data_IF_405088848412
#
_entry.id   IF_405088848412
#
_cell.length_a   1.000
_cell.length_b   1.000
_cell.length_c   1.000
_cell.angle_alpha   90.00
_cell.angle_beta   90.00
_cell.angle_gamma   90.00
#
_symmetry.space_group_name_H-M   'P 1'
#
loop_
_entity.id
_entity.type
_entity.pdbx_description
1 polymer ?
#
# COMPACT_ATOMS: atom_id res chain seq x y z
N UNK A 1 -23.66 -14.49 -7.09
CA UNK A 1 -22.93 -13.07 -7.35
C UNK A 1 -22.10 -13.56 -8.18
N UNK A 2 -22.44 -13.20 -9.21
CA UNK A 2 -21.69 -13.09 -10.57
C UNK A 2 -20.21 -12.35 -10.47
N UNK A 3 -19.00 -13.40 -10.51
CA UNK A 3 -17.94 -12.50 -10.52
C UNK A 3 -17.26 -12.29 -11.77
N UNK A 4 -17.11 -10.73 -11.75
CA UNK A 4 -16.52 -10.25 -13.15
C UNK A 4 -15.01 -10.04 -13.10
N UNK A 5 -14.46 -10.87 -14.49
CA UNK A 5 -12.98 -11.09 -14.66
C UNK A 5 -12.56 -9.52 -15.21
N UNK A 6 -11.38 -9.34 -14.71
CA UNK A 6 -10.84 -7.94 -14.97
C UNK A 6 -9.65 -8.30 -16.22
N UNK A 7 -9.09 -7.46 -17.10
CA UNK A 7 -7.53 -7.40 -17.10
C UNK A 7 -6.69 -6.77 -16.46
N UNK A 8 -6.73 -6.13 -15.53
CA UNK A 8 -5.77 -4.99 -14.95
C UNK A 8 -6.87 -4.98 -13.31
N UNK A 9 -5.90 -4.40 -12.44
CA UNK A 9 -5.97 -3.55 -11.10
C UNK A 9 -6.27 -2.07 -11.52
N UNK A 10 -6.10 -1.86 -12.77
CA UNK A 10 -6.78 -0.52 -13.34
C UNK A 10 -8.21 -0.38 -13.72
N UNK A 11 -8.62 -1.25 -14.60
CA UNK A 11 -9.67 -1.62 -14.43
C UNK A 11 -10.99 -1.97 -13.80
N UNK A 12 -10.39 -2.79 -13.09
CA UNK A 12 -11.38 -2.94 -11.61
C UNK A 12 -10.87 -1.82 -10.72
N UNK A 13 -9.92 -1.06 -10.22
CA UNK A 13 -10.55 0.23 -9.06
C UNK A 13 -11.55 0.94 -10.17
N UNK A 14 -11.93 1.09 -11.96
CA UNK A 14 -12.20 2.07 -11.97
C UNK A 14 -13.81 1.56 -12.58
N UNK A 15 -13.89 0.28 -12.08
CA UNK A 15 -15.09 -0.35 -12.22
C UNK A 15 -15.83 -0.21 -10.97
N UNK A 16 -14.91 -0.54 -9.60
CA UNK A 16 -15.42 -0.36 -8.35
C UNK A 16 -15.65 1.50 -8.32
N UNK A 17 -14.85 2.25 -8.56
CA UNK A 17 -15.53 3.34 -8.29
C UNK A 17 -17.19 3.87 -9.21
N UNK A 18 -17.57 3.11 -10.60
CA UNK A 18 -18.84 3.38 -11.05
C UNK A 18 -19.84 2.42 -10.02
N UNK A 19 -19.39 0.95 -9.59
CA UNK A 19 -20.27 -0.11 -8.79
C UNK A 19 -20.69 0.54 -7.47
N UNK A 20 -19.57 0.58 -6.74
CA UNK A 20 -18.99 0.44 -5.48
C UNK A 20 -19.20 2.09 -4.65
N UNK A 21 -20.04 3.00 -5.07
CA UNK A 21 -20.46 4.44 -3.99
C UNK A 21 -21.98 3.15 -3.48
N UNK A 22 -22.32 2.68 -3.80
CA UNK A 22 -23.40 2.19 -3.45
C UNK A 22 -23.68 0.31 -2.90
N UNK A 23 -22.64 -0.63 -3.80
CA UNK A 23 -22.93 -1.94 -3.35
C UNK A 23 -21.55 -2.21 -3.35
N UNK A 24 -21.40 -3.87 -2.21
CA UNK A 24 -20.26 -4.41 -2.52
C UNK A 24 -19.80 -4.65 -3.64
N UNK A 25 -18.24 -4.60 -4.13
CA UNK A 25 -17.67 -5.09 -4.90
C UNK A 25 -16.84 -6.01 -4.88
N UNK A 26 -17.43 -6.94 -6.18
CA UNK A 26 -16.19 -8.12 -6.10
C UNK A 26 -16.04 -8.66 -7.82
N UNK A 27 -14.86 -8.67 -8.30
CA UNK A 27 -13.79 -9.02 -9.07
C UNK A 27 -12.72 -10.09 -8.86
N UNK A 28 -12.29 -10.69 -10.10
CA UNK A 28 -11.16 -11.46 -10.55
C UNK A 28 -10.23 -10.89 -11.54
N UNK A 29 -9.07 -11.08 -11.01
CA UNK A 29 -7.93 -11.10 -12.45
C UNK A 29 -7.11 -11.94 -12.55
N UNK A 30 -7.64 -13.64 -13.31
CA UNK A 30 -7.31 -14.34 -13.91
C UNK A 30 -6.06 -14.89 -14.06
N UNK A 31 -5.23 -13.79 -14.23
CA UNK A 31 -3.92 -14.26 -14.34
C UNK A 31 -3.13 -12.42 -13.79
N UNK A 32 -2.44 -12.99 -12.63
CA UNK A 32 -2.09 -11.59 -12.10
C UNK A 32 -0.50 -11.51 -12.32
N UNK A 33 -0.18 -10.23 -12.52
CA UNK A 33 1.25 -10.16 -13.51
C UNK A 33 1.55 -8.96 -13.01
N UNK A 34 2.99 -8.47 -12.70
CA UNK A 34 3.44 -7.07 -12.45
C UNK A 34 2.84 -5.88 -13.26
N UNK A 35 2.89 -5.85 -14.77
CA UNK A 35 2.22 -5.05 -15.36
C UNK A 35 0.90 -5.03 -15.41
N UNK A 36 -0.08 -6.05 -15.01
CA UNK A 36 -1.65 -5.48 -14.82
C UNK A 36 -2.05 -5.20 -13.35
N UNK A 37 -0.78 -5.26 -12.54
CA UNK A 37 -1.02 -5.30 -11.11
C UNK A 37 -0.48 -3.40 -10.85
N UNK A 38 0.30 -3.05 -11.94
CA UNK A 38 0.53 -1.55 -11.45
C UNK A 38 -0.78 -0.64 -11.53
N UNK A 39 -0.98 0.43 -10.75
CA UNK A 39 -1.56 1.60 -10.77
C UNK A 39 -0.86 3.11 -9.82
N UNK A 40 -0.37 3.62 -11.11
CA UNK A 40 0.33 4.84 -10.26
C UNK A 40 -0.72 5.75 -10.15
N UNK A 41 -0.22 7.12 -9.60
CA UNK A 41 -1.12 8.04 -8.91
C UNK A 41 -0.18 9.01 -9.59
N UNK A 42 -0.59 10.29 -8.78
CA UNK A 42 0.19 11.41 -9.02
C UNK A 42 1.43 11.45 -7.55
N UNK A 43 0.94 10.55 -6.65
CA UNK A 43 1.82 10.47 -5.57
C UNK A 43 2.96 9.41 -5.91
N UNK A 44 2.70 8.54 -6.22
CA UNK A 44 3.41 7.04 -6.58
C UNK A 44 3.23 6.57 -7.69
N UNK A 45 4.58 7.24 -8.14
CA UNK A 45 4.57 6.67 -9.70
C UNK A 45 5.22 5.42 -9.65
N UNK A 46 5.94 4.79 -11.00
CA UNK A 46 6.06 3.65 -10.95
C UNK A 46 7.60 3.09 -10.30
N UNK A 47 8.92 4.00 -10.34
CA UNK A 47 9.95 4.03 -9.28
C UNK A 47 9.46 4.03 -7.53
N UNK A 48 8.40 4.72 -7.81
CA UNK A 48 8.28 4.90 -6.16
C UNK A 48 7.28 3.74 -5.41
N UNK A 49 6.37 2.98 -6.71
CA UNK A 49 6.16 1.81 -6.04
C UNK A 49 6.81 0.76 -6.07
N UNK A 50 7.67 0.89 -7.21
CA UNK A 50 8.84 -0.20 -6.93
C UNK A 50 9.84 -0.36 -5.75
N UNK A 51 9.88 1.08 -5.67
CA UNK A 51 10.29 1.17 -3.63
C UNK A 51 10.17 0.62 -2.45
N UNK A 52 8.59 1.10 -2.67
CA UNK A 52 8.20 0.59 -1.20
C UNK A 52 7.53 -0.75 -1.73
N UNK A 53 7.30 -1.44 -2.84
CA UNK A 53 7.19 -2.82 -2.89
C UNK A 53 8.25 -3.62 -2.63
N UNK A 54 9.68 -3.34 -2.63
CA UNK A 54 11.23 -3.91 -2.52
C UNK A 54 11.06 -3.51 -0.98
N UNK A 55 11.27 -2.34 -0.39
CA UNK A 55 10.89 -2.36 1.09
C UNK A 55 9.72 -2.97 2.10
N UNK A 56 9.08 -3.21 1.78
CA UNK A 56 7.65 -3.69 2.42
C UNK A 56 7.59 -5.21 1.91
N UNK A 57 8.28 -5.65 0.97
CA UNK A 57 8.78 -7.43 1.28
C UNK A 57 9.68 -7.37 2.08
N UNK A 58 10.50 -6.85 2.51
CA UNK A 58 11.76 -6.97 3.56
C UNK A 58 13.22 -7.22 2.57
N UNK A 59 12.92 -6.75 1.08
CA UNK A 59 14.37 -6.41 0.42
C UNK A 59 14.86 -5.37 0.83
N UNK A 60 16.67 -5.59 0.47
CA UNK A 60 17.34 -4.42 0.94
C UNK A 60 17.00 -3.22 -0.40
N UNK A 61 17.25 -1.69 0.87
CA UNK A 61 17.31 -0.67 -0.15
C UNK A 61 18.78 0.06 0.35
N UNK A 62 18.98 0.79 -0.62
CA UNK A 62 20.52 1.38 -0.67
C UNK A 62 20.02 2.77 -0.02
N UNK A 63 20.86 2.80 0.57
CA UNK A 63 20.74 5.05 1.16
C UNK A 63 20.21 5.79 -0.07
N UNK A 64 21.03 5.79 -1.31
CA UNK A 64 19.78 6.47 -2.27
C UNK A 64 18.68 6.30 -2.75
N UNK A 65 18.71 5.16 -2.43
CA UNK A 65 17.17 4.91 -3.15
C UNK A 65 16.09 5.66 -1.61
N UNK A 66 16.27 5.30 -0.30
CA UNK A 66 15.83 6.11 0.61
C UNK A 66 15.92 7.28 0.53
N UNK A 67 17.14 7.96 0.42
CA UNK A 67 17.42 9.37 0.20
C UNK A 67 16.42 10.11 -0.97
N UNK A 68 15.67 9.61 -1.76
CA UNK A 68 14.96 9.83 -3.01
C UNK A 68 13.30 9.33 -2.49
N UNK A 69 13.02 8.44 -1.97
CA UNK A 69 11.82 7.98 -1.64
C UNK A 69 11.33 8.06 -0.48
N UNK A 70 11.97 8.21 0.50
CA UNK A 70 11.55 8.67 2.33
C UNK A 70 11.85 9.69 2.15
N UNK A 71 10.72 10.93 1.83
CA UNK A 71 10.81 12.24 2.03
C UNK A 71 9.18 12.71 2.48
N UNK A 72 9.38 13.93 3.44
CA UNK A 72 8.15 14.56 3.85
C UNK A 72 6.85 14.79 2.43
N UNK A 73 7.64 15.14 1.34
CA UNK A 73 6.18 15.08 0.37
C UNK A 73 5.93 14.05 0.26
N UNK A 74 6.43 12.52 0.04
CA UNK A 74 5.84 11.74 0.08
C UNK A 74 4.41 11.31 1.36
N UNK A 75 4.97 11.54 2.32
CA UNK A 75 3.85 11.58 3.34
C UNK A 75 3.17 12.48 3.25
N UNK A 76 2.87 13.83 2.24
CA UNK A 76 1.61 14.56 2.04
C UNK A 76 1.64 15.77 3.66
N UNK A 77 0.75 15.30 3.85
CA UNK A 77 0.34 16.31 5.28
C UNK A 77 0.82 15.85 6.99
N UNK A 78 1.40 14.77 6.72
CA UNK A 78 2.21 13.89 7.74
C UNK A 78 3.50 13.89 7.62
N UNK A 79 3.72 14.48 7.57
CA UNK A 79 5.48 14.66 7.34
C UNK A 79 6.34 13.19 6.63
N UNK A 80 7.54 13.01 6.61
CA UNK A 80 7.94 12.09 6.45
C UNK A 80 7.70 10.71 7.25
N UNK A 81 6.68 9.85 7.05
CA UNK A 81 6.37 8.65 7.67
C UNK A 81 7.10 7.91 8.53
N UNK A 82 8.23 8.11 7.39
CA UNK A 82 9.15 6.30 7.68
C UNK A 82 10.20 6.51 9.00
N UNK A 83 10.38 8.28 9.56
CA UNK A 83 11.11 8.78 10.57
C UNK A 83 10.45 7.69 12.09
N UNK A 84 9.37 7.71 12.24
CA UNK A 84 8.62 7.09 13.65
C UNK A 84 8.02 6.02 13.49
N UNK A 85 8.62 5.15 12.15
CA UNK A 85 7.91 4.02 11.95
C UNK A 85 7.96 2.73 13.19
N UNK A 86 9.90 2.78 13.30
CA UNK A 86 10.21 1.93 14.02
C UNK A 86 9.49 2.02 15.47
N UNK A 87 9.42 3.30 15.89
CA UNK A 87 8.79 3.39 17.08
C UNK A 87 7.09 2.87 17.56
N UNK A 88 6.75 3.64 16.43
CA UNK A 88 5.60 3.20 16.28
C UNK A 88 5.03 1.42 16.64
N UNK A 89 5.72 1.07 15.28
CA UNK A 89 5.69 -0.59 15.93
C UNK A 89 5.91 -1.73 16.96
N UNK A 90 7.10 -0.67 17.50
CA UNK A 90 7.28 -1.62 18.85
C UNK A 90 6.22 -0.61 19.69
N UNK A 91 5.76 0.25 20.00
CA UNK A 91 4.71 0.28 20.95
C UNK A 91 3.81 -0.52 20.54
N UNK A 92 3.42 -0.60 19.57
CA UNK A 92 1.86 -1.51 19.12
C UNK A 92 2.08 -3.10 20.08
N UNK A 93 3.16 -3.40 19.32
CA UNK A 93 3.76 -4.65 19.82
C UNK A 93 4.30 -5.03 21.69
N UNK A 94 4.74 -3.65 21.76
CA UNK A 94 4.46 -3.91 23.51
C UNK A 94 3.31 -3.88 24.06
N UNK A 95 2.51 -3.19 23.70
CA UNK A 95 0.79 -2.84 23.99
C UNK A 95 0.30 -4.33 23.52
N UNK A 96 0.11 -4.88 22.25
CA UNK A 96 0.09 -6.06 22.36
C UNK A 96 0.28 -7.22 23.34
N UNK A 97 1.84 -7.41 23.39
CA UNK A 97 2.63 -8.01 24.45
C UNK A 97 2.13 -7.89 26.17
N UNK A 98 1.85 -7.47 26.33
CA UNK A 98 1.66 -6.81 27.41
C UNK A 98 0.01 -6.56 28.05
N UNK A 99 -1.06 -6.47 27.06
CA UNK A 99 -2.51 -6.24 27.53
C UNK A 99 -2.65 -7.39 25.97
N UNK A 100 -2.62 -8.21 25.92
CA UNK A 100 -3.36 -9.16 24.82
C UNK A 100 -4.50 -8.86 24.01
N UNK A 101 -5.64 -8.07 25.06
CA UNK A 101 -7.17 -7.92 24.11
C UNK A 101 -6.97 -6.35 23.95
N UNK A 102 -6.04 -5.54 23.94
CA UNK A 102 -5.95 -4.08 24.18
C UNK A 102 -6.48 -3.51 22.61
N UNK A 103 -7.66 -2.64 22.80
CA UNK A 103 -7.91 -2.12 21.11
C UNK A 103 -7.44 -0.98 20.90
N UNK A 104 -6.33 -0.51 21.25
CA UNK A 104 -5.49 0.74 21.63
C UNK A 104 -4.15 0.38 20.90
N UNK A 105 -3.58 -0.83 20.72
CA UNK A 105 -2.51 -1.35 19.73
C UNK A 105 -2.93 -1.28 18.18
#
# INVERSE_FOLDING_TARGET
MTIISYSSAFDMFNSALKEAPTFDFAGTIPVFTEDNALIETELFDELSLKYYAKKNCGMEVTDEEKKLFETEYRGGSQGDYSIEMNEKITNVVNSLVEFPSSKRA
#
